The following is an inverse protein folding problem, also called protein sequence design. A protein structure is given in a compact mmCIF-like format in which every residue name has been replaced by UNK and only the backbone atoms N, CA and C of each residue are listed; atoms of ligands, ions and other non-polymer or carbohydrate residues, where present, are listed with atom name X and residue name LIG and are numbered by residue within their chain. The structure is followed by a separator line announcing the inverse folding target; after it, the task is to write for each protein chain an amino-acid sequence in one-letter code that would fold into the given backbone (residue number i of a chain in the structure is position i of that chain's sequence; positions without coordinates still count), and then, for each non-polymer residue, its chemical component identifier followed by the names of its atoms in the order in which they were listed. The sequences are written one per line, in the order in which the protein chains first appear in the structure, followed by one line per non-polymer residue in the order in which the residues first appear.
data_IF_871332856527
#
_entry.id   IF_871332856527
#
_cell.length_a   1.000
_cell.length_b   1.000
_cell.length_c   1.000
_cell.angle_alpha   90.00
_cell.angle_beta   90.00
_cell.angle_gamma   90.00
#
_symmetry.space_group_name_H-M   'P 1'
#
loop_
_entity.id
_entity.type
_entity.pdbx_description
1 polymer ?
#
# COMPACT_ATOMS: atom_id res chain seq x y z
N UNK A 1 -29.79 -12.16 -24.91
CA UNK A 1 -28.54 -12.30 -24.42
C UNK A 1 -27.91 -11.98 -23.52
N UNK A 2 -27.61 -12.87 -22.60
CA UNK A 2 -26.52 -12.88 -21.24
C UNK A 2 -26.05 -11.74 -20.35
N UNK A 3 -26.62 -11.71 -19.32
CA UNK A 3 -25.65 -11.40 -18.10
C UNK A 3 -24.34 -11.41 -18.05
N UNK A 4 -23.42 -10.50 -17.88
CA UNK A 4 -22.06 -10.67 -16.43
C UNK A 4 -22.30 -9.01 -15.86
N UNK A 5 -22.95 -9.62 -14.72
CA UNK A 5 -22.60 -9.17 -13.32
C UNK A 5 -21.59 -9.68 -12.87
N UNK A 6 -20.80 -8.67 -12.86
CA UNK A 6 -19.31 -9.10 -11.80
C UNK A 6 -19.07 -8.29 -10.19
N UNK A 7 -19.97 -9.00 -9.73
CA UNK A 7 -19.98 -8.58 -8.14
C UNK A 7 -18.28 -8.81 -7.40
N UNK A 8 -17.61 -8.20 -7.39
CA UNK A 8 -16.22 -8.13 -6.70
C UNK A 8 -16.46 -8.08 -5.22
N UNK A 9 -16.22 -9.18 -4.77
CA UNK A 9 -16.04 -9.19 -2.89
C UNK A 9 -15.14 -8.42 -2.56
N UNK A 10 -15.43 -8.07 -0.89
CA UNK A 10 -14.86 -6.98 0.15
C UNK A 10 -13.32 -7.57 0.04
N UNK A 11 -12.90 -6.08 -0.22
CA UNK A 11 -11.65 -6.19 0.33
C UNK A 11 -11.28 -4.36 0.09
N UNK A 12 -12.57 -3.78 1.49
CA UNK A 12 -12.97 -2.27 0.52
C UNK A 12 -12.41 -0.88 1.57
N UNK A 13 -11.63 -1.08 2.27
CA UNK A 13 -11.53 0.59 3.01
C UNK A 13 -10.23 0.98 2.49
N UNK A 14 -8.86 0.88 2.43
CA UNK A 14 -7.77 1.25 2.24
C UNK A 14 -7.75 1.77 0.54
N UNK A 15 -7.88 0.60 0.17
CA UNK A 15 -8.24 0.77 -1.88
C UNK A 15 -9.41 1.44 -2.21
N UNK A 16 -10.68 0.99 -1.54
CA UNK A 16 -11.76 2.00 -2.17
C UNK A 16 -11.63 3.55 -2.15
N UNK A 17 -11.23 4.44 -1.03
CA UNK A 17 -10.84 5.70 -1.15
C UNK A 17 -10.20 6.37 -2.18
N UNK A 18 -9.01 5.65 -2.26
CA UNK A 18 -7.96 6.09 -3.52
C UNK A 18 -8.61 5.47 -4.65
N UNK A 19 -9.59 4.61 -5.31
CA UNK A 19 -10.44 4.47 -5.98
C UNK A 19 -11.25 5.49 -6.37
N UNK A 20 -12.13 5.54 -5.11
CA UNK A 20 -13.12 6.58 -5.54
C UNK A 20 -12.70 7.68 -5.77
N UNK A 21 -11.55 8.34 -4.92
CA UNK A 21 -10.97 9.87 -5.27
C UNK A 21 -10.50 9.83 -6.59
N UNK A 22 -9.83 8.65 -7.22
CA UNK A 22 -9.33 8.53 -8.76
C UNK A 22 -10.54 8.61 -9.32
N UNK A 23 -11.29 7.89 -9.05
CA UNK A 23 -12.86 7.79 -9.98
C UNK A 23 -13.72 9.18 -10.27
N UNK A 24 -13.39 9.66 -8.73
CA UNK A 24 -13.81 11.06 -8.74
C UNK A 24 -13.29 12.21 -9.40
N UNK A 25 -12.08 12.23 -9.12
CA UNK A 25 -10.75 13.16 -9.73
C UNK A 25 -11.26 13.06 -11.53
N UNK A 26 -11.62 11.62 -12.20
CA UNK A 26 -11.18 11.51 -13.71
C UNK A 26 -12.51 11.87 -14.16
N UNK A 27 -13.63 12.01 -13.18
CA UNK A 27 -14.59 12.38 -14.30
C UNK A 27 -14.78 13.63 -13.87
N UNK A 28 -14.25 14.30 -12.91
CA UNK A 28 -13.83 15.90 -12.85
C UNK A 28 -13.42 16.26 -14.00
N UNK A 29 -12.27 15.32 -14.06
CA UNK A 29 -11.17 16.19 -15.22
C UNK A 29 -11.36 15.67 -16.65
N UNK A 30 -12.43 15.10 -17.25
CA UNK A 30 -12.86 14.22 -17.71
C UNK A 30 -12.48 14.73 -19.19
N UNK A 31 -12.25 16.19 -19.91
CA UNK A 31 -12.17 16.65 -20.95
C UNK A 31 -11.07 16.00 -22.05
N UNK A 32 -11.53 16.73 -22.94
CA UNK A 32 -10.41 16.09 -24.37
C UNK A 32 -9.33 15.32 -24.07
N UNK A 33 -8.75 14.29 -24.07
CA UNK A 33 -7.71 13.79 -23.73
C UNK A 33 -6.52 14.43 -24.95
N UNK A 34 -6.77 15.64 -25.53
CA UNK A 34 -5.68 16.32 -26.72
C UNK A 34 -4.91 17.38 -25.44
N UNK A 35 -5.12 17.68 -24.64
CA UNK A 35 -4.56 18.24 -23.98
C UNK A 35 -3.20 17.61 -23.06
N UNK A 36 -2.02 17.29 -24.39
CA UNK A 36 -0.96 16.88 -23.81
C UNK A 36 -0.14 17.18 -22.36
N UNK A 37 -0.50 18.66 -22.16
CA UNK A 37 -0.25 19.03 -20.73
C UNK A 37 -0.67 18.62 -19.24
N UNK A 38 -1.25 17.70 -19.29
CA UNK A 38 -1.88 17.37 -18.33
C UNK A 38 -1.54 15.64 -17.86
N UNK A 39 -0.56 15.04 -18.83
CA UNK A 39 -0.47 13.75 -18.75
C UNK A 39 1.44 13.93 -17.97
N UNK A 40 1.16 13.52 -16.52
CA UNK A 40 2.63 13.21 -16.06
C UNK A 40 3.17 12.37 -16.73
N UNK A 41 4.34 11.81 -17.23
CA UNK A 41 5.53 10.49 -17.63
C UNK A 41 5.27 9.99 -16.49
N UNK A 42 5.77 8.34 -16.42
CA UNK A 42 5.50 7.19 -15.76
C UNK A 42 6.72 7.44 -14.65
N UNK A 43 7.94 8.40 -14.73
CA UNK A 43 8.90 8.64 -13.89
C UNK A 43 8.45 9.45 -12.71
N UNK A 44 7.51 9.69 -13.14
CA UNK A 44 6.66 10.79 -11.44
C UNK A 44 5.50 10.37 -11.14
N UNK A 45 5.28 8.94 -11.66
CA UNK A 45 4.41 8.43 -10.91
C UNK A 45 4.56 6.73 -10.92
N UNK A 46 5.38 6.05 -10.66
CA UNK A 46 6.08 4.41 -11.26
C UNK A 46 5.54 3.63 -9.79
N UNK A 47 4.71 2.66 -10.32
CA UNK A 47 4.05 2.07 -9.33
C UNK A 47 5.37 1.03 -9.18
N UNK A 48 5.84 0.67 -7.80
CA UNK A 48 6.74 -0.14 -7.34
C UNK A 48 6.00 -1.59 -6.84
N UNK A 49 6.63 -2.99 -7.48
CA UNK A 49 6.67 -3.84 -7.16
C UNK A 49 6.15 -5.18 -8.14
N UNK A 50 5.20 -6.20 -7.86
CA UNK A 50 5.41 -7.39 -8.82
C UNK A 50 3.66 -6.81 -9.43
N UNK A 51 2.76 -6.01 -9.36
CA UNK A 51 2.10 -5.74 -9.68
C UNK A 51 2.52 -5.16 -11.27
N UNK A 52 3.64 -4.49 -11.24
CA UNK A 52 4.17 -3.89 -12.03
C UNK A 52 4.77 -4.77 -13.50
N UNK A 53 4.00 -4.93 -14.50
CA UNK A 53 3.68 -6.28 -15.73
C UNK A 53 4.43 -5.55 -16.60
N UNK A 54 5.39 -4.64 -16.45
CA UNK A 54 6.06 -3.76 -17.90
C UNK A 54 7.53 -3.82 -17.47
N UNK A 55 7.91 -4.89 -17.36
CA UNK A 55 9.49 -4.68 -16.83
C UNK A 55 10.68 -4.02 -18.45
N UNK A 56 10.33 -4.28 -18.98
CA UNK A 56 10.72 -3.66 -20.42
C UNK A 56 10.92 -1.87 -20.44
N UNK A 57 10.09 -1.20 -20.02
CA UNK A 57 9.97 0.08 -19.69
C UNK A 57 10.54 0.58 -18.56
N UNK A 58 10.67 -0.41 -17.25
CA UNK A 58 11.55 -0.30 -16.20
C UNK A 58 12.78 -0.31 -16.65
N UNK A 59 13.08 -1.57 -17.19
CA UNK A 59 14.63 -1.27 -18.05
C UNK A 59 15.25 -0.44 -18.62
N UNK A 60 14.20 0.64 -19.27
CA UNK A 60 14.91 1.68 -20.12
C UNK A 60 14.37 3.22 -19.90
N UNK A 61 13.72 3.23 -18.61
CA UNK A 61 13.46 4.28 -18.07
C UNK A 61 13.32 4.44 -16.27
N UNK A 62 13.85 3.02 -15.41
CA UNK A 62 13.84 3.49 -14.18
C UNK A 62 14.87 3.79 -13.42
N UNK A 63 16.24 4.13 -14.46
CA UNK A 63 17.19 5.08 -13.98
C UNK A 63 16.67 6.33 -13.56
N UNK A 64 15.24 7.27 -14.20
CA UNK A 64 15.13 8.41 -14.47
C UNK A 64 13.63 8.32 -13.65
N UNK A 65 13.52 7.60 -12.84
CA UNK A 65 12.44 7.71 -11.70
C UNK A 65 12.25 8.86 -10.95
N UNK A 66 11.58 9.53 -10.75
CA UNK A 66 11.63 10.69 -9.59
C UNK A 66 10.66 10.59 -8.36
N UNK A 67 9.30 9.75 -8.62
CA UNK A 67 8.45 9.30 -7.91
C UNK A 67 8.13 8.00 -7.34
N UNK A 68 8.55 6.93 -6.65
CA UNK A 68 8.18 5.73 -6.56
C UNK A 68 6.84 5.89 -5.96
N UNK A 69 5.22 4.86 -5.97
CA UNK A 69 4.42 4.44 -5.45
C UNK A 69 4.46 3.23 -5.04
N UNK A 70 4.31 3.28 -3.92
CA UNK A 70 4.06 1.69 -3.58
C UNK A 70 2.14 1.48 -3.15
N UNK A 71 1.69 1.09 -4.38
CA UNK A 71 0.60 0.08 -4.32
C UNK A 71 0.21 -0.93 -3.92
N UNK A 72 -0.76 -1.38 -3.47
CA UNK A 72 -1.07 -2.86 -3.00
C UNK A 72 -1.11 -2.46 -1.37
N UNK A 73 -1.59 -3.50 -0.59
CA UNK A 73 -1.55 -3.43 0.88
C UNK A 73 -0.29 -4.09 1.31
N UNK A 74 1.08 -4.22 0.75
CA UNK A 74 2.31 -4.55 1.71
C UNK A 74 2.87 -3.03 1.33
N UNK A 75 2.70 -2.33 2.13
CA UNK A 75 3.58 -1.12 2.56
C UNK A 75 5.12 -1.45 3.35
N UNK A 76 5.72 -0.18 2.69
CA UNK A 76 7.16 -0.54 2.82
C UNK A 76 7.31 -0.42 4.61
N UNK A 77 6.16 0.72 5.20
CA UNK A 77 6.65 0.64 6.87
C UNK A 77 6.01 -0.72 7.48
N UNK A 78 5.54 -1.84 6.66
CA UNK A 78 5.60 -2.99 6.94
C UNK A 78 6.73 -3.93 7.47
N UNK A 79 6.48 -4.64 8.67
CA UNK A 79 8.18 -5.68 8.93
C UNK A 79 8.06 -6.94 7.69
N UNK A 80 7.21 -7.29 7.15
CA UNK A 80 7.30 -8.24 6.60
C UNK A 80 6.68 -8.06 5.17
N UNK A 81 7.19 -6.62 4.60
CA UNK A 81 6.87 -6.51 3.19
C UNK A 81 6.97 -7.76 1.88
N UNK A 82 5.80 -7.82 1.37
CA UNK A 82 5.67 -9.22 0.45
C UNK A 82 6.22 -8.87 -0.75
N UNK A 83 6.80 -7.63 -0.78
CA UNK A 83 7.30 -6.77 -2.33
C UNK A 83 9.05 -6.30 -1.68
N UNK A 84 9.53 -7.02 -2.32
CA UNK A 84 10.98 -6.63 -1.89
C UNK A 84 11.85 -6.16 -3.28
N UNK A 85 10.86 -5.41 -3.71
CA UNK A 85 11.92 -4.98 -4.86
C UNK A 85 12.85 -3.46 -4.17
N UNK A 86 13.46 -3.30 -5.48
CA UNK A 86 14.83 -2.35 -5.04
C UNK A 86 14.85 -1.17 -4.59
N UNK A 87 13.31 -0.27 -4.75
CA UNK A 87 13.15 0.76 -4.27
C UNK A 87 12.83 0.47 -2.54
N UNK A 88 12.38 -0.35 -1.85
CA UNK A 88 11.95 -0.89 -0.96
C UNK A 88 12.94 -0.48 0.23
N UNK A 89 14.50 -1.01 -0.28
CA UNK A 89 15.66 -0.58 0.32
C UNK A 89 16.00 0.86 0.39
N UNK A 90 15.39 1.49 -0.61
CA UNK A 90 16.00 2.87 -0.50
C UNK A 90 15.23 3.51 0.29
N UNK A 91 13.76 3.21 0.36
CA UNK A 91 12.74 3.79 1.19
C UNK A 91 13.22 3.52 2.66
N UNK A 92 13.51 2.46 3.23
CA UNK A 92 14.29 1.84 4.40
C UNK A 92 15.16 2.51 5.03
N UNK A 93 16.21 2.86 3.89
CA UNK A 93 17.19 3.81 4.27
C UNK A 93 16.98 5.04 4.55
N UNK A 94 16.26 5.56 3.77
CA UNK A 94 16.01 7.13 4.26
C UNK A 94 14.70 6.95 5.34
N UNK A 95 14.45 6.35 6.25
CA UNK A 95 13.89 6.16 7.01
C UNK A 95 14.14 6.20 8.20
N UNK A 96 15.21 5.02 8.14
CA UNK A 96 16.25 4.95 8.93
C UNK A 96 17.14 6.30 8.85
N UNK A 97 17.73 6.66 8.26
CA UNK A 97 18.32 8.19 8.38
C UNK A 97 17.96 9.22 9.10
N UNK A 98 16.34 9.49 8.26
CA UNK A 98 15.92 11.09 8.64
C UNK A 98 14.62 10.95 9.15
N UNK A 99 13.78 9.93 9.44
CA UNK A 99 12.57 9.37 9.85
C UNK A 99 12.35 9.40 11.72
N UNK A 100 13.34 8.41 11.76
CA UNK A 100 13.77 7.10 12.49
C UNK A 100 13.87 8.03 14.05
N UNK A 101 14.27 8.89 13.73
CA UNK A 101 15.25 9.49 15.01
C UNK A 101 13.87 11.04 15.41
N UNK A 102 13.08 11.31 14.37
CA UNK A 102 12.16 11.99 14.63
C UNK A 102 10.67 11.68 15.14
N UNK A 103 10.29 10.63 15.23
CA UNK A 103 9.53 9.60 16.15
C UNK A 103 9.53 9.77 16.97
N UNK A 104 8.28 9.80 17.82
CA UNK A 104 7.99 8.58 19.28
C UNK A 104 8.02 7.29 18.89
N UNK A 105 8.77 6.79 19.71
CA UNK A 105 9.36 5.09 19.52
C UNK A 105 8.07 4.39 19.63
N UNK A 106 6.56 5.04 20.47
CA UNK A 106 5.04 4.85 19.83
C UNK A 106 4.61 4.30 18.79
N UNK A 107 4.99 5.40 17.88
CA UNK A 107 5.08 5.51 16.39
C UNK A 107 5.89 4.63 15.47
N UNK A 108 6.41 4.22 16.12
CA UNK A 108 7.78 3.38 15.23
C UNK A 108 6.83 2.01 14.76
N UNK A 109 7.00 1.80 13.39
CA UNK A 109 6.52 0.27 13.06
C UNK A 109 7.75 -0.61 13.94
N UNK A 110 6.96 -1.54 14.80
CA UNK A 110 7.41 -2.90 15.28
C UNK A 110 7.25 -3.70 14.85
N UNK A 111 8.34 -4.63 14.32
CA UNK A 111 8.48 -6.10 13.82
C UNK A 111 8.61 -6.88 15.11
N UNK A 112 7.40 -7.29 16.08
CA UNK A 112 7.31 -8.28 16.66
C UNK A 112 7.24 -9.52 16.05
N UNK A 113 7.87 -10.27 16.66
CA UNK A 113 7.33 -11.97 15.82
C UNK A 113 6.32 -12.39 16.53
N UNK A 114 6.01 -13.81 16.17
CA UNK A 114 4.24 -13.85 16.30
C UNK A 114 4.16 -13.94 18.07
N UNK A 115 5.31 -14.75 18.46
CA UNK A 115 5.44 -14.35 20.47
C UNK A 115 5.52 -13.27 20.87
N UNK A 116 6.08 -12.43 20.92
CA UNK A 116 6.21 -11.24 21.33
C UNK A 116 4.60 -10.17 20.86
N UNK A 117 3.95 -10.53 19.92
CA UNK A 117 2.88 -9.99 18.98
C UNK A 117 1.94 -10.51 20.17
N UNK A 118 1.65 -11.81 20.86
CA UNK A 118 0.87 -12.21 21.69
C UNK A 118 1.02 -12.50 22.58
N UNK A 119 2.33 -11.62 23.24
CA UNK A 119 2.65 -11.50 24.48
C UNK A 119 2.18 -10.10 24.94
N UNK A 120 2.53 -9.18 23.67
CA UNK A 120 1.82 -7.78 23.68
C UNK A 120 0.09 -7.44 23.77
N UNK A 121 -0.32 -8.39 23.19
CA UNK A 121 -2.28 -8.80 23.28
C UNK A 121 -2.33 -9.20 24.53
N UNK A 122 -1.58 -10.23 25.01
CA UNK A 122 -1.90 -10.58 26.23
C UNK A 122 -1.92 -9.94 27.84
N UNK A 123 -0.89 -8.80 27.45
CA UNK A 123 -0.54 -8.14 28.13
C UNK A 123 -1.47 -6.88 28.26
N UNK A 124 -2.52 -6.75 26.78
CA UNK A 124 -3.52 -5.62 27.34
C UNK A 124 -2.85 -4.13 26.29
N UNK A 125 -1.94 -4.70 25.34
CA UNK A 125 -0.64 -3.18 24.64
C UNK A 125 -0.89 -3.67 23.29
N UNK A 126 -2.18 -3.98 22.77
CA UNK A 126 -2.49 -3.98 21.22
C UNK A 126 -1.89 -2.85 20.17
N UNK A 127 -1.50 -3.23 19.00
CA UNK A 127 -0.95 -1.92 18.17
C UNK A 127 -2.01 -1.81 16.86
N UNK A 128 -3.03 -0.72 16.96
CA UNK A 128 -4.22 -0.13 16.93
C UNK A 128 -4.13 0.06 15.52
N UNK A 129 -2.81 0.81 15.06
CA UNK A 129 -2.58 1.51 13.44
C UNK A 129 -1.59 0.56 12.48
N UNK A 130 -1.11 -0.86 12.97
CA UNK A 130 -0.55 -1.64 12.37
C UNK A 130 -1.29 -3.05 11.76
N UNK A 131 -0.70 -3.76 12.43
CA UNK A 131 -0.96 -5.59 12.57
C UNK A 131 -2.30 -5.65 13.42
N UNK A 132 -2.87 -4.74 14.32
CA UNK A 132 -3.91 -4.91 15.29
C UNK A 132 -4.87 -4.14 15.01
N UNK A 133 -4.93 -2.89 13.61
CA UNK A 133 -5.95 -2.32 13.06
C UNK A 133 -7.01 -3.23 13.38
N UNK A 134 -8.21 -2.32 13.58
CA UNK A 134 -9.89 -2.71 13.60
C UNK A 134 -10.48 -3.19 12.46
N UNK A 135 -10.22 -3.53 10.79
CA UNK A 135 -9.91 -3.79 9.60
C UNK A 135 -9.66 -5.69 10.03
N UNK A 136 -8.35 -5.42 10.08
CA UNK A 136 -7.67 -7.02 10.88
C UNK A 136 -8.05 -7.57 11.82
N UNK A 137 -8.62 -7.13 12.97
CA UNK A 137 -9.32 -7.39 13.93
C UNK A 137 -10.49 -8.04 13.38
N UNK A 138 -11.17 -7.36 12.92
CA UNK A 138 -12.83 -7.79 12.44
C UNK A 138 -12.98 -9.07 10.89
N UNK A 139 -11.76 -8.78 10.24
CA UNK A 139 -11.46 -10.29 9.35
C UNK A 139 -10.80 -11.02 10.20
N UNK A 140 -10.13 -11.03 10.76
CA UNK A 140 -9.91 -12.11 11.71
C UNK A 140 -11.23 -13.15 12.97
N UNK A 141 -11.85 -12.06 13.24
CA UNK A 141 -12.69 -12.61 13.84
C UNK A 141 -14.36 -13.24 12.67
N UNK A 142 -14.25 -12.24 11.55
CA UNK A 142 -15.47 -13.25 10.74
C UNK A 142 -14.76 -14.22 10.29
N UNK A 143 -13.23 -14.88 9.82
CA UNK A 143 -12.78 -15.94 9.26
C UNK A 143 -13.03 -17.03 10.55
N UNK A 144 -13.20 -16.53 12.16
CA UNK A 144 -13.02 -17.45 13.28
C UNK A 144 -14.78 -18.29 13.05
N UNK A 145 -15.52 -17.40 12.72
CA UNK A 145 -16.94 -17.44 12.73
C UNK A 145 -17.56 -17.76 11.62
N UNK A 146 -16.84 -18.48 10.44
CA UNK A 146 -17.38 -18.96 9.55
C UNK A 146 -16.27 -20.19 9.13
N UNK A 147 -16.56 -21.00 10.89
CA UNK A 147 -16.91 -22.29 10.45
C UNK A 147 -18.48 -22.57 10.83
#
# INVERSE_FOLDING_TARGET
MHSYQLSFSVQKIHHFGFFALKGLLNDYFNGPSSTKFHRLPFTYNMTSGSIYTYKAAYKKFGKDVKIVHFLGQSKPWKCEPSNKGEHLGAWKDLYHQSVQQHIPSQYQPRCLTSEEHRATWESGKPEYWGRDAFDNIDEAIERSLKL
#
